data_IF_998253427292
#
_entry.id   IF_998253427292
#
_cell.length_a   1.000
_cell.length_b   1.000
_cell.length_c   1.000
_cell.angle_alpha   90.00
_cell.angle_beta   90.00
_cell.angle_gamma   90.00
#
_symmetry.space_group_name_H-M   'P 1'
#
loop_
_entity.id
_entity.type
_entity.pdbx_description
1 polymer ?
#
# COMPACT_ATOMS: atom_id res chain seq x y z
N UNK A 1 -20.55 11.54 5.97
CA UNK A 1 -21.81 10.97 4.75
C UNK A 1 -20.89 11.12 3.54
N UNK A 2 -20.38 10.25 3.18
CA UNK A 2 -19.39 10.03 1.89
C UNK A 2 -20.04 10.93 0.61
N UNK A 3 -19.68 11.87 -0.19
CA UNK A 3 -20.07 13.19 -1.45
C UNK A 3 -19.77 11.65 -2.55
N UNK A 4 -20.55 12.40 -3.75
CA UNK A 4 -20.23 11.26 -4.89
C UNK A 4 -18.77 11.64 -5.64
N UNK A 5 -18.60 12.86 -5.04
CA UNK A 5 -16.44 12.70 -5.46
C UNK A 5 -15.89 11.82 -4.75
N UNK A 6 -16.25 11.51 -3.40
CA UNK A 6 -15.13 10.80 -2.63
C UNK A 6 -15.76 9.66 -3.11
N UNK A 7 -16.75 9.29 -3.59
CA UNK A 7 -17.54 7.80 -4.17
C UNK A 7 -16.63 7.34 -5.39
N UNK A 8 -16.49 8.29 -6.31
CA UNK A 8 -15.60 8.50 -7.61
C UNK A 8 -14.22 8.04 -7.50
N UNK A 9 -13.92 8.63 -6.64
CA UNK A 9 -12.15 8.54 -6.47
C UNK A 9 -12.16 7.21 -5.70
N UNK A 10 -12.59 6.56 -4.52
CA UNK A 10 -12.48 5.33 -4.27
C UNK A 10 -13.08 4.11 -5.44
N UNK A 11 -14.00 4.35 -6.56
CA UNK A 11 -13.98 3.79 -7.01
C UNK A 11 -12.72 3.58 -8.54
N UNK A 12 -12.27 4.77 -8.59
CA UNK A 12 -10.98 4.95 -9.46
C UNK A 12 -9.85 4.13 -9.10
N UNK A 13 -9.76 4.13 -7.45
CA UNK A 13 -8.63 3.52 -6.97
C UNK A 13 -8.79 2.08 -6.98
N UNK A 14 -10.30 1.51 -6.61
CA UNK A 14 -10.21 0.07 -6.76
C UNK A 14 -10.31 -0.43 -8.22
N UNK A 15 -10.55 0.28 -9.55
CA UNK A 15 -10.69 0.20 -10.80
C UNK A 15 -9.24 0.12 -10.92
N UNK A 16 -8.20 0.60 -10.61
CA UNK A 16 -6.66 0.54 -11.32
C UNK A 16 -5.81 -0.59 -10.15
N UNK A 17 -6.66 -1.34 -9.28
CA UNK A 17 -6.24 -2.42 -8.36
C UNK A 17 -5.20 -1.70 -7.55
N UNK A 18 -5.35 -0.58 -6.40
CA UNK A 18 -4.95 0.14 -5.67
C UNK A 18 -5.70 -0.11 -4.53
N UNK A 19 -4.82 -0.14 -3.56
CA UNK A 19 -5.26 -0.19 -1.78
C UNK A 19 -5.64 0.80 -0.92
N UNK A 20 -6.35 1.59 -0.58
CA UNK A 20 -6.47 3.10 0.35
C UNK A 20 -6.15 2.05 1.79
N UNK A 21 -4.90 3.14 3.11
CA UNK A 21 -4.40 2.43 4.26
C UNK A 21 -5.94 2.86 4.85
N UNK A 22 -6.15 4.30 4.73
CA UNK A 22 -6.75 4.82 5.75
C UNK A 22 -8.54 4.09 5.89
N UNK A 23 -8.94 3.75 7.39
CA UNK A 23 -9.86 3.14 7.35
C UNK A 23 -9.48 1.74 7.56
N UNK A 24 -8.53 1.09 6.94
CA UNK A 24 -7.91 -0.08 6.20
C UNK A 24 -7.23 -1.20 7.04
N UNK A 25 -6.67 -0.64 8.02
CA UNK A 25 -5.24 -0.93 8.79
C UNK A 25 -5.83 -1.01 10.16
N UNK A 26 -5.30 -2.12 11.24
CA UNK A 26 -5.61 -2.24 12.46
C UNK A 26 -5.38 -0.96 13.19
N UNK A 27 -4.83 -0.25 13.10
CA UNK A 27 -4.34 0.68 14.01
C UNK A 27 -5.15 2.43 13.29
N UNK A 28 -5.65 1.97 12.59
CA UNK A 28 -7.11 3.30 12.40
C UNK A 28 -7.91 2.50 11.67
N UNK A 29 -8.56 1.30 12.46
CA UNK A 29 -10.16 0.87 11.93
C UNK A 29 -11.45 1.74 12.00
N UNK A 30 -11.60 2.97 12.73
CA UNK A 30 -12.60 3.70 13.15
C UNK A 30 -12.38 4.72 11.58
N UNK A 31 -11.05 4.81 11.00
CA UNK A 31 -11.05 5.59 9.63
C UNK A 31 -10.96 6.94 10.90
N UNK A 32 -9.74 7.65 11.35
CA UNK A 32 -9.06 8.81 11.55
C UNK A 32 -9.26 10.12 10.92
N UNK A 33 -9.92 11.09 11.30
CA UNK A 33 -9.84 11.97 10.33
C UNK A 33 -8.28 13.09 10.27
N UNK A 34 -8.04 13.19 8.55
CA UNK A 34 -6.91 13.69 8.58
C UNK A 34 -6.87 15.48 8.49
N UNK A 35 -7.77 16.03 8.45
CA UNK A 35 -7.94 17.67 8.57
C UNK A 35 -9.37 17.81 9.55
N UNK A 36 -8.92 19.07 9.91
CA UNK A 36 -9.69 20.10 11.34
C UNK A 36 -10.04 21.22 10.37
N UNK A 37 -11.09 21.22 10.08
CA UNK A 37 -11.38 22.40 9.79
C UNK A 37 -12.66 23.04 10.17
N UNK A 38 -12.70 24.54 9.98
CA UNK A 38 -14.04 25.26 11.50
C UNK A 38 -15.28 24.73 10.56
N UNK A 39 -15.33 23.85 9.69
CA UNK A 39 -16.70 23.44 8.47
C UNK A 39 -16.61 21.67 9.20
N UNK A 40 -15.78 21.17 10.12
CA UNK A 40 -16.01 20.15 10.93
C UNK A 40 -14.97 19.30 10.40
N UNK A 41 -14.54 17.91 10.64
CA UNK A 41 -13.42 17.10 10.66
C UNK A 41 -13.76 16.45 8.98
N UNK A 42 -12.51 16.39 8.40
CA UNK A 42 -12.41 15.47 7.13
C UNK A 42 -10.98 14.83 6.83
N UNK A 43 -11.46 13.66 5.83
CA UNK A 43 -10.36 12.64 5.40
C UNK A 43 -10.14 13.42 4.22
N UNK A 44 -8.68 14.15 3.40
CA UNK A 44 -8.56 14.58 2.40
C UNK A 44 -7.27 14.03 2.07
N UNK A 45 -6.32 13.55 2.61
CA UNK A 45 -5.08 12.95 3.07
C UNK A 45 -5.43 11.37 2.81
N UNK A 46 -4.65 10.82 1.62
CA UNK A 46 -4.50 9.53 1.93
C UNK A 46 -3.32 8.98 1.71
N UNK A 47 -2.97 7.27 2.14
CA UNK A 47 -2.02 6.72 1.56
C UNK A 47 -2.71 5.36 0.84
N UNK A 48 -1.92 5.50 -0.65
CA UNK A 48 -2.34 4.51 -1.40
C UNK A 48 -1.68 4.35 -1.91
N UNK A 49 -1.43 2.56 -1.88
CA UNK A 49 -0.63 1.47 -1.94
C UNK A 49 -0.84 0.51 -3.07
N UNK A 50 -0.08 -0.25 -4.32
CA UNK A 50 -0.21 -1.38 -4.80
C UNK A 50 0.15 -3.00 -4.18
N UNK A 51 -0.36 -3.92 -4.88
CA UNK A 51 -0.35 -5.16 -4.05
C UNK A 51 0.83 -5.58 -3.45
N UNK A 52 2.30 -5.01 -3.69
CA UNK A 52 3.72 -5.06 -2.87
C UNK A 52 3.43 -4.50 -1.88
N UNK A 53 2.98 -2.94 -1.83
CA UNK A 53 2.64 -2.17 -0.68
C UNK A 53 2.32 -2.51 0.44
N UNK A 54 1.02 -3.12 0.11
CA UNK A 54 -0.05 -4.07 0.55
C UNK A 54 1.01 -4.95 2.19
N UNK A 55 1.58 -5.64 1.22
CA UNK A 55 2.75 -6.70 2.09
C UNK A 55 3.94 -6.31 3.12
N UNK A 56 4.24 -5.28 2.20
CA UNK A 56 5.45 -4.17 3.24
C UNK A 56 4.63 -3.28 4.01
N UNK A 57 3.91 -2.68 4.12
CA UNK A 57 3.44 -1.76 4.86
C UNK A 57 3.00 -2.64 6.62
N UNK A 58 3.61 -2.29 7.38
CA UNK A 58 2.85 -3.23 8.68
C UNK A 58 2.26 -2.46 9.74
N UNK A 59 2.43 -0.84 9.87
CA UNK A 59 1.41 0.04 10.51
C UNK A 59 1.28 0.96 9.76
N UNK A 60 -0.06 1.45 10.33
CA UNK A 60 -0.58 2.94 9.70
C UNK A 60 -1.29 3.50 10.79
N UNK A 61 -1.27 4.81 10.89
CA UNK A 61 -1.35 5.63 12.07
C UNK A 61 -1.63 6.92 11.57
N UNK A 62 -3.08 7.48 11.93
CA UNK A 62 -3.21 8.96 11.63
C UNK A 62 -2.44 9.73 13.21
N UNK A 63 -1.67 10.63 13.07
CA UNK A 63 -1.15 10.95 14.59
C UNK A 63 -1.15 12.76 14.21
N UNK A 64 -1.92 12.86 15.49
CA UNK A 64 -2.12 14.70 15.61
C UNK A 64 -1.39 15.52 16.27
N UNK A 65 -1.57 16.64 15.56
CA UNK A 65 -0.52 18.01 15.02
C UNK A 65 -1.26 18.94 15.78
N UNK A 66 -0.28 19.80 16.88
CA UNK A 66 -0.95 21.15 17.26
C UNK A 66 -0.66 22.17 16.51
N UNK A 67 0.25 21.88 15.64
CA UNK A 67 0.43 23.15 14.79
C UNK A 67 0.07 23.16 13.55
N UNK A 68 -0.65 22.39 13.20
CA UNK A 68 -1.32 22.28 11.72
C UNK A 68 -2.69 21.58 11.72
N UNK A 69 -3.80 22.19 10.74
CA UNK A 69 -5.21 21.99 10.36
C UNK A 69 -5.21 20.61 9.76
N UNK A 70 -4.20 20.28 9.66
CA UNK A 70 -3.72 18.61 8.54
C UNK A 70 -3.03 17.72 10.03
N UNK A 71 -3.66 16.54 10.04
CA UNK A 71 -3.23 15.33 10.69
C UNK A 71 -1.80 14.24 9.61
N UNK A 72 -0.82 13.96 10.50
CA UNK A 72 0.13 13.24 10.12
C UNK A 72 -0.60 11.76 9.60
N UNK A 73 -0.01 11.43 8.18
CA UNK A 73 -0.02 10.35 7.70
C UNK A 73 1.25 9.28 7.98
N UNK A 74 1.12 8.17 9.21
CA UNK A 74 1.98 7.63 9.25
C UNK A 74 2.33 6.27 8.72
N UNK A 75 2.91 5.88 7.91
CA UNK A 75 3.55 4.79 7.36
C UNK A 75 4.57 3.87 7.78
N UNK A 76 4.56 2.69 8.62
CA UNK A 76 5.93 1.76 9.13
C UNK A 76 6.11 0.78 7.59
N UNK A 77 6.89 0.68 7.90
CA UNK A 77 6.68 -0.13 6.01
C UNK A 77 8.42 -1.64 6.75
N UNK A 78 7.78 -2.86 6.22
CA UNK A 78 8.98 -3.83 6.55
C UNK A 78 9.58 -4.10 5.15
N UNK A 79 10.83 -3.26 4.93
CA UNK A 79 11.40 -3.87 3.62
C UNK A 79 12.49 -5.33 4.06
N UNK A 80 12.39 -6.22 3.95
CA UNK A 80 13.62 -7.14 3.98
C UNK A 80 14.13 -7.66 3.10
N UNK A 81 15.59 -7.02 3.40
CA UNK A 81 16.73 -7.06 2.50
C UNK A 81 16.71 -8.28 1.79
N UNK A 82 16.57 -8.63 0.55
CA UNK A 82 17.26 -9.54 -0.58
C UNK A 82 18.36 -9.38 -0.11
N UNK A 83 19.02 -10.51 0.64
CA UNK A 83 20.18 -10.80 0.09
C UNK A 83 20.25 -11.00 -1.14
N UNK A 84 21.12 -10.51 -2.34
CA UNK A 84 21.32 -10.90 -3.59
C UNK A 84 21.83 -11.99 -3.93
N UNK A 85 21.17 -12.73 -4.02
CA UNK A 85 21.15 -14.25 -4.73
C UNK A 85 20.89 -14.10 -6.27
N UNK A 86 22.82 -13.32 -6.14
CA UNK A 86 23.46 -13.30 -7.99
C UNK A 86 22.95 -15.18 -8.59
N UNK A 87 21.24 -15.58 -8.61
CA UNK A 87 21.10 -16.77 -9.13
C UNK A 87 21.46 -16.93 -10.65
N UNK A 88 22.66 -17.04 -10.99
CA UNK A 88 23.36 -17.79 -12.19
C UNK A 88 22.63 -18.94 -13.06
N UNK A 89 21.85 -19.60 -11.44
CA UNK A 89 21.29 -20.81 -11.47
C UNK A 89 19.94 -21.22 -12.05
N UNK A 90 18.98 -20.19 -12.58
CA UNK A 90 17.65 -20.34 -13.38
C UNK A 90 18.30 -20.28 -14.83
N UNK A 91 19.13 -20.31 -15.77
CA UNK A 91 19.20 -20.60 -16.74
C UNK A 91 19.62 -22.22 -17.10
N UNK A 92 20.71 -22.57 -16.03
CA UNK A 92 21.53 -23.99 -16.43
C UNK A 92 20.66 -24.92 -16.23
N UNK A 93 18.94 -24.25 -15.12
CA UNK A 93 18.63 -25.58 -15.01
C UNK A 93 17.25 -25.75 -16.37
N UNK A 94 17.23 -24.52 -17.29
CA UNK A 94 16.38 -24.71 -17.95
C UNK A 94 17.09 -25.26 -19.23
N UNK A 95 18.22 -25.15 -19.35
CA UNK A 95 19.44 -25.77 -20.74
C UNK A 95 19.46 -27.50 -20.65
N UNK A 96 19.69 -27.48 -19.13
CA UNK A 96 19.70 -29.09 -18.56
C UNK A 96 18.84 -29.65 -19.26
N UNK A 97 17.35 -28.93 -18.33
CA UNK A 97 16.01 -30.00 -19.50
C UNK A 97 16.06 -29.99 -20.83
N UNK A 98 16.31 -29.40 -21.48
CA UNK A 98 16.11 -29.40 -22.56
C UNK A 98 17.39 -30.24 -23.30
N UNK A 99 18.47 -30.27 -23.32
CA UNK A 99 19.38 -31.24 -23.32
C UNK A 99 19.09 -32.60 -22.89
N UNK A 100 18.69 -33.04 -22.02
CA UNK A 100 17.50 -34.18 -21.87
C UNK A 100 16.49 -35.04 -22.77
N UNK A 101 15.50 -34.26 -23.28
CA UNK A 101 15.06 -34.36 -24.17
C UNK A 101 15.12 -34.68 -25.58
N UNK A 102 16.01 -34.99 -26.11
CA UNK A 102 16.72 -35.10 -27.30
C UNK A 102 17.47 -36.04 -27.09
N UNK A 103 17.36 -37.33 -26.79
CA UNK A 103 17.78 -38.46 -27.04
C UNK A 103 17.05 -39.69 -27.81
N UNK A 104 16.24 -39.08 -28.77
CA UNK A 104 15.75 -41.05 -29.94
C UNK A 104 15.77 -40.26 -31.15
#
# INVERSE_FOLDING_TARGET
MIGNEERNFINLIDEMGRYILNGSMHGDKEGEFTYIGLRGNRVIDYVIVNEIGMELVKKFVVEDRVDSDHMQLVVTIEVRDKKTKTGRDDEEQRFAGIKRTKRI
#
